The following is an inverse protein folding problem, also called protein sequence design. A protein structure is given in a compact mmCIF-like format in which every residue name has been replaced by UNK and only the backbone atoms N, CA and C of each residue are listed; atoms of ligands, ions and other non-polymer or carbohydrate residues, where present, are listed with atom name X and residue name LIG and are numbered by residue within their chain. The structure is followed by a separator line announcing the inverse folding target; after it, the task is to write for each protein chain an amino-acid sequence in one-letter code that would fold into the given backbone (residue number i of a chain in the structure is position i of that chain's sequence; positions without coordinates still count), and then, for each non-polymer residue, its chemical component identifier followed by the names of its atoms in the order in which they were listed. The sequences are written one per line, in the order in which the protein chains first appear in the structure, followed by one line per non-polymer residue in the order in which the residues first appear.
data_IF_121048031468
#
_entry.id   IF_121048031468
#
_cell.length_a   1.000
_cell.length_b   1.000
_cell.length_c   1.000
_cell.angle_alpha   90.00
_cell.angle_beta   90.00
_cell.angle_gamma   90.00
#
_symmetry.space_group_name_H-M   'P 1'
#
loop_
_entity.id
_entity.type
_entity.pdbx_description
1 polymer ?
#
# COMPACT_ATOMS: atom_id res chain seq x y z
N UNK A 1 -48.13 7.17 -15.54
CA UNK A 1 -46.71 6.29 -15.66
C UNK A 1 -45.53 6.30 -14.37
N UNK A 2 -45.46 5.05 -14.12
CA UNK A 2 -44.78 5.23 -12.89
C UNK A 2 -43.63 4.96 -13.24
N UNK A 3 -43.02 6.20 -11.71
CA UNK A 3 -41.38 6.38 -12.16
C UNK A 3 -40.84 4.52 -11.74
N UNK A 4 -40.03 4.33 -12.01
CA UNK A 4 -39.22 3.00 -11.78
C UNK A 4 -38.29 3.46 -11.11
N UNK A 5 -38.43 3.74 -9.87
CA UNK A 5 -37.77 3.40 -8.64
C UNK A 5 -36.77 2.44 -8.38
N UNK A 6 -35.74 2.11 -9.58
CA UNK A 6 -34.77 0.29 -9.03
C UNK A 6 -33.32 0.70 -9.67
N UNK A 7 -33.40 2.06 -9.87
CA UNK A 7 -31.97 2.50 -10.48
C UNK A 7 -30.90 2.36 -9.53
N UNK A 8 -31.26 2.86 -8.45
CA UNK A 8 -30.17 2.57 -7.40
C UNK A 8 -30.29 1.12 -6.34
N UNK A 9 -29.96 0.03 -6.96
CA UNK A 9 -29.47 -1.09 -5.95
C UNK A 9 -28.06 -0.94 -5.60
N UNK A 10 -28.10 -1.06 -3.81
CA UNK A 10 -26.61 -0.76 -3.19
C UNK A 10 -26.09 -2.68 -3.50
N UNK A 11 -25.16 -2.59 -4.35
CA UNK A 11 -24.58 -3.97 -4.76
C UNK A 11 -24.13 -4.49 -2.86
N UNK A 12 -24.29 -6.03 -2.67
CA UNK A 12 -24.06 -6.53 -1.38
C UNK A 12 -22.80 -6.12 -1.35
N UNK A 13 -22.72 -5.58 -0.12
CA UNK A 13 -21.38 -5.06 0.35
C UNK A 13 -20.69 -6.42 1.09
N UNK A 14 -19.84 -6.86 0.58
CA UNK A 14 -19.27 -8.32 1.23
C UNK A 14 -18.74 -7.83 2.31
N UNK A 15 -19.28 -8.64 3.63
CA UNK A 15 -19.22 -9.03 4.85
C UNK A 15 -18.00 -8.12 5.64
N UNK A 16 -16.35 -8.13 5.28
CA UNK A 16 -15.39 -7.42 5.10
C UNK A 16 -15.55 -5.80 4.68
N UNK A 17 -15.76 -5.12 5.82
CA UNK A 17 -16.09 -3.68 5.59
C UNK A 17 -14.51 -3.19 5.62
N UNK A 18 -14.01 -3.02 4.61
CA UNK A 18 -12.67 -2.26 4.47
C UNK A 18 -12.56 -0.81 5.75
N UNK A 19 -11.64 -0.68 6.17
CA UNK A 19 -11.60 0.53 6.33
C UNK A 19 -11.11 2.19 5.32
N UNK A 20 -12.04 2.86 5.65
CA UNK A 20 -11.77 3.39 4.26
C UNK A 20 -10.36 4.55 5.24
N UNK A 21 -9.36 4.97 4.23
CA UNK A 21 -8.29 5.57 4.40
C UNK A 21 -8.14 6.56 4.00
N UNK A 22 -7.81 7.68 4.41
CA UNK A 22 -7.63 8.95 3.63
C UNK A 22 -6.04 9.01 3.88
N UNK A 23 -5.45 9.07 2.57
CA UNK A 23 -3.95 9.45 2.53
C UNK A 23 -3.68 10.69 1.61
N UNK A 24 -2.86 11.91 2.27
CA UNK A 24 -2.35 13.08 1.87
C UNK A 24 -2.11 13.14 0.12
N UNK A 25 -2.74 13.79 -0.94
CA UNK A 25 -2.48 14.07 -1.74
C UNK A 25 -1.07 14.15 -2.22
N UNK A 26 0.03 15.00 -1.35
CA UNK A 26 1.51 15.14 -1.64
C UNK A 26 2.54 13.79 -1.18
N UNK A 27 1.75 13.15 -0.26
CA UNK A 27 2.27 11.62 -0.17
C UNK A 27 2.05 10.85 -1.55
N UNK A 28 1.11 10.88 -2.13
CA UNK A 28 0.51 9.99 -3.44
C UNK A 28 1.72 10.60 -4.52
N UNK A 29 1.47 11.59 -4.79
CA UNK A 29 2.10 12.68 -5.59
C UNK A 29 3.97 12.04 -5.71
N UNK A 30 4.56 11.97 -4.76
CA UNK A 30 5.66 11.87 -4.48
C UNK A 30 6.02 10.34 -4.70
N UNK A 31 4.99 9.43 -4.19
CA UNK A 31 4.90 8.24 -4.66
C UNK A 31 4.94 7.58 -5.59
N UNK A 32 3.95 8.32 -6.24
CA UNK A 32 4.18 8.39 -7.83
C UNK A 32 5.10 8.29 -8.61
N UNK A 33 6.19 9.48 -8.27
CA UNK A 33 7.62 9.76 -8.55
C UNK A 33 8.37 8.88 -8.05
N UNK A 34 8.57 8.70 -6.94
CA UNK A 34 9.54 7.04 -6.71
C UNK A 34 9.00 5.91 -7.35
N UNK A 35 7.57 5.78 -8.13
CA UNK A 35 7.42 4.51 -8.41
C UNK A 35 7.84 4.43 -9.67
N UNK A 36 7.84 5.67 -10.83
CA UNK A 36 8.53 6.27 -11.61
C UNK A 36 10.31 5.69 -12.04
N UNK A 37 10.37 5.89 -10.70
CA UNK A 37 12.25 6.39 -10.78
C UNK A 37 12.73 4.81 -10.33
N UNK A 38 11.52 4.37 -9.10
CA UNK A 38 12.45 2.75 -7.99
C UNK A 38 11.26 2.10 -7.99
N UNK A 39 10.65 1.33 -8.69
CA UNK A 39 9.58 0.53 -8.79
C UNK A 39 9.44 -0.21 -7.53
N UNK A 40 10.88 -1.12 -7.38
CA UNK A 40 10.78 -1.77 -6.11
C UNK A 40 11.23 -0.94 -4.56
N UNK A 41 11.56 -0.08 -4.64
CA UNK A 41 11.65 0.98 -3.60
C UNK A 41 10.12 1.60 -3.13
N UNK A 42 9.50 1.63 -4.46
CA UNK A 42 8.21 2.21 -3.70
C UNK A 42 6.92 1.03 -3.52
N UNK A 43 7.32 -0.53 -4.49
CA UNK A 43 7.01 -1.66 -3.40
C UNK A 43 7.19 -1.91 -2.22
N UNK A 44 8.44 -1.64 -1.65
CA UNK A 44 9.17 -1.99 -0.55
C UNK A 44 8.38 -1.34 0.50
N UNK A 45 8.14 0.23 0.41
CA UNK A 45 7.16 1.61 0.95
C UNK A 45 5.94 0.84 1.31
N UNK A 46 5.30 0.49 0.20
CA UNK A 46 3.60 -0.13 0.31
C UNK A 46 3.66 -1.69 1.67
N UNK A 47 4.31 -2.07 1.54
CA UNK A 47 4.80 -3.17 2.73
C UNK A 47 5.35 -2.81 3.97
N UNK A 48 5.65 -1.52 3.79
CA UNK A 48 6.09 -1.13 5.28
C UNK A 48 5.11 -0.43 5.87
N UNK A 49 4.34 0.77 4.86
CA UNK A 49 3.09 0.89 5.74
C UNK A 49 2.40 0.72 5.87
N UNK A 50 2.02 -1.04 5.14
CA UNK A 50 0.92 -1.94 5.71
C UNK A 50 0.90 -2.63 6.61
N UNK A 51 2.33 -3.44 7.31
CA UNK A 51 2.63 -3.33 8.33
C UNK A 51 3.22 -2.78 9.64
N UNK A 52 3.42 -1.25 9.57
CA UNK A 52 3.42 -0.18 10.26
C UNK A 52 2.71 -0.21 11.65
N UNK A 53 2.59 -0.07 12.62
CA UNK A 53 1.56 -0.09 14.25
C UNK A 53 1.60 1.27 14.18
N UNK A 54 0.52 1.65 15.08
CA UNK A 54 -0.13 2.87 15.11
C UNK A 54 1.09 3.71 15.68
N UNK A 55 2.07 3.40 16.12
CA UNK A 55 2.78 4.19 16.88
C UNK A 55 4.11 4.77 15.74
N UNK A 56 3.96 4.03 14.47
CA UNK A 56 4.36 4.23 13.36
C UNK A 56 6.22 3.17 13.52
N UNK A 57 6.60 2.31 13.89
CA UNK A 57 7.06 1.45 14.02
C UNK A 57 7.39 0.32 13.74
N UNK A 58 8.12 -0.14 13.27
CA UNK A 58 7.79 -1.52 12.58
C UNK A 58 9.54 -2.09 12.33
N UNK A 59 9.46 -3.48 13.36
CA UNK A 59 10.32 -4.19 13.75
C UNK A 59 10.49 -5.47 12.59
N UNK A 60 11.01 -5.55 11.50
CA UNK A 60 11.37 -7.28 10.96
C UNK A 60 12.20 -7.56 9.81
N UNK A 61 12.52 -9.03 10.10
CA UNK A 61 13.86 -9.41 9.68
C UNK A 61 13.91 -8.88 8.02
N UNK A 62 15.36 -8.44 7.69
CA UNK A 62 15.74 -8.05 6.15
C UNK A 62 14.91 -9.58 5.68
N UNK A 63 15.26 -10.76 5.76
CA UNK A 63 14.66 -11.82 4.93
C UNK A 63 12.90 -11.95 5.04
N UNK A 64 12.19 -11.53 6.03
CA UNK A 64 11.06 -11.35 6.29
C UNK A 64 10.90 -10.20 5.23
N UNK A 65 11.09 -9.27 5.04
CA UNK A 65 11.14 -7.85 4.24
C UNK A 65 10.99 -8.42 2.62
N UNK A 66 11.89 -8.83 2.49
CA UNK A 66 12.46 -10.24 1.27
C UNK A 66 11.43 -10.79 0.34
N UNK A 67 10.89 -11.75 1.45
CA UNK A 67 9.98 -12.83 1.05
C UNK A 67 8.46 -12.28 1.27
N UNK A 68 8.21 -10.84 1.87
CA UNK A 68 6.54 -10.00 1.01
C UNK A 68 7.10 -9.78 0.46
N UNK A 69 8.28 -8.83 -0.52
CA UNK A 69 8.60 -8.76 -1.75
C UNK A 69 8.94 -9.29 -2.70
N UNK A 70 8.97 -10.11 -2.51
CA UNK A 70 8.90 -11.59 -3.60
C UNK A 70 10.70 -11.60 -3.93
N UNK A 71 11.48 -11.16 -3.29
CA UNK A 71 12.90 -10.74 -4.18
C UNK A 71 13.67 -11.22 -3.63
N UNK A 72 15.12 -10.78 -3.61
CA UNK A 72 16.04 -11.44 -2.80
C UNK A 72 16.54 -10.60 -1.68
N UNK A 73 17.28 -10.88 -0.60
CA UNK A 73 17.84 -10.27 0.62
C UNK A 73 18.45 -9.14 -0.17
N UNK A 74 19.65 -8.82 -1.10
CA UNK A 74 20.13 -8.02 -1.67
C UNK A 74 19.17 -7.00 -2.63
N UNK A 75 18.20 -7.29 -3.22
CA UNK A 75 17.41 -6.55 -4.06
C UNK A 75 16.66 -5.59 -2.47
N UNK A 76 16.65 -6.39 -2.16
CA UNK A 76 15.53 -5.28 -1.00
C UNK A 76 16.45 -4.85 0.28
N UNK A 77 17.61 -4.80 -0.18
CA UNK A 77 18.36 -3.82 0.90
C UNK A 77 18.59 -2.42 -0.29
N UNK A 78 19.11 -3.18 -1.63
CA UNK A 78 18.57 -1.57 -2.12
C UNK A 78 17.79 -0.82 -2.52
N UNK A 79 16.91 -1.27 -1.80
CA UNK A 79 15.11 -0.64 -2.34
C UNK A 79 15.53 0.22 -0.74
N UNK A 80 15.93 -0.28 0.67
CA UNK A 80 16.20 0.30 1.64
C UNK A 80 16.93 1.51 1.52
N UNK A 81 18.53 1.20 0.84
CA UNK A 81 19.07 2.39 0.56
C UNK A 81 18.51 3.19 -0.52
N UNK A 82 17.56 3.39 -1.19
CA UNK A 82 16.98 4.03 -1.91
C UNK A 82 15.66 5.02 -1.09
N UNK A 83 15.84 4.34 0.01
CA UNK A 83 14.55 5.43 0.91
C UNK A 83 15.32 6.33 2.25
N UNK A 84 16.16 6.09 2.07
CA UNK A 84 16.88 6.72 3.51
C UNK A 84 18.22 7.43 2.57
#
# INVERSE_FOLDING_TARGET
MASDNNEIRAYAQPAQRGTWVQTERAGHEAWAALTAQAPRAAQLMHILVQHTDKQGALIISQASVAKLMETSVATTLQGVAILT
#
